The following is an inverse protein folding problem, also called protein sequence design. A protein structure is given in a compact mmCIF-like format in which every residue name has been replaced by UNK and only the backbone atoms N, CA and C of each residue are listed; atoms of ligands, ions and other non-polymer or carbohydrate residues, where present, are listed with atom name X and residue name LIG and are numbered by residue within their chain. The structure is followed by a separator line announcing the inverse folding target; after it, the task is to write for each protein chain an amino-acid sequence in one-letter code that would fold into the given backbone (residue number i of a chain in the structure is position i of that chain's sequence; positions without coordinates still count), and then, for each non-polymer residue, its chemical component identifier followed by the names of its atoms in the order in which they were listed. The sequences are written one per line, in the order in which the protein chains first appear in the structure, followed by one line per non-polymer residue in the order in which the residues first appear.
data_IF_441324142777
#
_entry.id   IF_441324142777
#
_cell.length_a   1.000
_cell.length_b   1.000
_cell.length_c   1.000
_cell.angle_alpha   90.00
_cell.angle_beta   90.00
_cell.angle_gamma   90.00
#
_symmetry.space_group_name_H-M   'P 1'
#
loop_
_entity.id
_entity.type
_entity.pdbx_description
1 polymer ?
#
# COMPACT_ATOMS: atom_id res chain seq x y z
N UNK A 1 14.44 -17.74 18.92
CA UNK A 1 14.18 -16.72 17.79
C UNK A 1 15.18 -17.01 16.37
N UNK A 2 14.23 -18.28 15.78
CA UNK A 2 15.09 -18.08 14.29
C UNK A 2 14.22 -19.87 13.74
N UNK A 3 12.89 -19.47 13.31
CA UNK A 3 11.80 -21.09 12.82
C UNK A 3 11.49 -20.83 11.42
N UNK A 4 11.77 -19.32 10.90
CA UNK A 4 11.84 -19.02 9.96
C UNK A 4 12.86 -18.23 8.70
N UNK A 5 13.75 -18.66 7.95
CA UNK A 5 14.54 -18.44 7.44
C UNK A 5 14.76 -16.72 6.95
N UNK A 6 14.56 -16.08 7.94
CA UNK A 6 14.57 -14.31 7.84
C UNK A 6 15.36 -13.71 8.41
N UNK A 7 16.24 -13.20 7.94
CA UNK A 7 17.27 -11.81 9.00
C UNK A 7 16.56 -10.96 8.98
N UNK A 8 16.60 -10.37 10.30
CA UNK A 8 16.50 -9.32 10.52
C UNK A 8 17.68 -8.07 10.43
N UNK A 9 17.26 -6.93 9.61
CA UNK A 9 18.15 -6.05 9.84
C UNK A 9 17.69 -4.58 9.80
N UNK A 10 18.77 -4.09 10.70
CA UNK A 10 18.28 -2.53 11.28
C UNK A 10 18.65 -1.71 10.57
N UNK A 11 17.65 -0.09 10.66
CA UNK A 11 17.95 0.52 9.55
C UNK A 11 19.07 1.30 10.64
N UNK A 12 20.02 1.72 9.83
CA UNK A 12 21.32 2.82 10.27
C UNK A 12 20.27 4.41 11.14
N UNK A 13 21.09 4.08 12.57
CA UNK A 13 20.65 5.44 13.34
C UNK A 13 20.96 6.34 12.37
N UNK A 14 20.05 7.67 12.82
CA UNK A 14 19.55 8.67 12.49
C UNK A 14 20.12 8.69 10.95
N UNK A 15 19.30 7.98 9.98
CA UNK A 15 19.31 7.60 8.79
C UNK A 15 17.90 7.37 7.96
N UNK A 16 17.49 8.72 8.12
CA UNK A 16 15.67 8.09 7.14
C UNK A 16 15.89 7.76 5.63
N UNK A 17 17.57 7.93 4.84
CA UNK A 17 17.75 7.06 3.58
C UNK A 17 16.70 5.46 3.69
N UNK A 18 17.03 4.68 4.35
CA UNK A 18 17.04 3.25 4.42
C UNK A 18 15.22 3.33 4.06
N UNK A 19 14.43 3.87 4.92
CA UNK A 19 13.40 3.69 5.11
C UNK A 19 12.02 4.55 3.94
N UNK A 20 12.85 5.53 3.45
CA UNK A 20 12.15 6.83 2.32
C UNK A 20 11.13 6.04 1.78
N UNK A 21 11.31 4.57 0.90
CA UNK A 21 10.29 4.10 0.22
C UNK A 21 9.01 3.60 1.08
N UNK A 22 9.13 3.16 2.41
CA UNK A 22 8.45 2.93 2.89
C UNK A 22 7.35 4.03 3.61
N UNK A 23 8.30 5.00 3.90
CA UNK A 23 7.66 6.46 4.19
C UNK A 23 6.57 6.96 3.26
N UNK A 24 7.47 6.93 1.69
CA UNK A 24 6.92 7.54 0.95
C UNK A 24 5.15 6.72 0.32
N UNK A 25 5.06 5.22 0.70
CA UNK A 25 3.89 4.38 0.58
C UNK A 25 3.11 4.66 1.33
N UNK A 26 3.24 4.63 2.90
CA UNK A 26 2.85 4.63 3.87
C UNK A 26 2.21 6.54 3.49
N UNK A 27 2.28 7.47 3.25
CA UNK A 27 1.80 8.80 2.78
C UNK A 27 1.01 8.79 1.78
N UNK A 28 1.53 7.70 0.61
CA UNK A 28 0.71 7.30 -0.39
C UNK A 28 -0.33 6.92 0.24
N UNK A 29 -0.79 6.10 0.42
CA UNK A 29 -1.92 5.16 0.84
C UNK A 29 -2.60 6.22 2.27
N UNK A 30 -1.90 6.72 2.90
CA UNK A 30 -2.63 8.00 4.01
C UNK A 30 -3.46 9.03 3.24
N UNK A 31 -3.22 9.20 1.64
CA UNK A 31 -3.80 10.48 1.36
C UNK A 31 -4.84 9.83 0.34
N UNK A 32 -4.53 8.42 0.06
CA UNK A 32 -5.70 8.18 -0.81
C UNK A 32 -6.55 7.57 0.52
N UNK A 33 -6.72 6.95 1.39
CA UNK A 33 -7.80 6.92 2.73
C UNK A 33 -8.25 8.10 3.26
N UNK A 34 -7.51 9.31 3.55
CA UNK A 34 -8.19 10.65 3.48
C UNK A 34 -8.85 11.39 2.26
N UNK A 35 -8.90 11.03 1.06
CA UNK A 35 -9.13 11.42 -0.07
C UNK A 35 -10.58 10.85 0.16
N UNK A 36 -10.84 9.65 0.12
CA UNK A 36 -12.18 8.79 -0.04
C UNK A 36 -13.11 9.13 1.50
N UNK A 37 -12.46 9.37 2.43
CA UNK A 37 -12.92 9.65 3.92
C UNK A 37 -13.97 11.06 3.64
N UNK A 38 -12.89 12.49 3.16
CA UNK A 38 -13.62 13.18 2.61
C UNK A 38 -14.65 13.62 1.50
N UNK A 39 -14.79 12.40 0.49
CA UNK A 39 -15.13 12.42 -0.42
C UNK A 39 -16.73 11.58 0.04
N UNK A 40 -16.54 10.28 1.01
CA UNK A 40 -17.92 9.29 1.17
C UNK A 40 -18.47 10.03 2.60
N UNK A 41 -18.17 11.22 2.76
CA UNK A 41 -18.91 11.88 4.49
C UNK A 41 -19.25 11.20 5.60
N UNK A 42 -18.65 9.89 5.62
CA UNK A 42 -18.81 8.70 6.86
C UNK A 42 -18.19 9.44 7.96
N UNK A 43 -18.30 8.71 9.23
CA UNK A 43 -18.14 8.69 10.50
C UNK A 43 -16.56 8.26 10.49
N UNK A 44 -15.56 9.50 10.94
CA UNK A 44 -13.67 9.07 11.34
C UNK A 44 -13.40 7.88 11.72
N UNK A 45 -14.44 7.58 12.84
CA UNK A 45 -14.67 6.24 13.15
C UNK A 45 -14.27 4.54 12.53
N UNK A 46 -14.19 4.83 10.70
CA UNK A 46 -13.85 3.94 9.51
C UNK A 46 -13.01 4.47 9.00
N UNK A 47 -11.57 4.69 9.93
CA UNK A 47 -10.42 5.53 8.90
C UNK A 47 -9.73 3.72 8.62
N UNK A 48 -10.15 3.01 9.54
CA UNK A 48 -9.17 1.71 9.12
C UNK A 48 -9.88 0.84 7.81
N UNK A 49 -10.98 0.94 7.66
CA UNK A 49 -11.65 0.93 6.31
C UNK A 49 -11.63 1.24 4.91
N UNK A 50 -11.23 2.78 5.17
CA UNK A 50 -10.58 3.98 3.91
C UNK A 50 -9.40 3.34 3.60
N UNK A 51 -8.32 2.67 4.75
CA UNK A 51 -6.69 2.37 4.51
C UNK A 51 -7.13 1.50 3.73
N UNK A 52 -7.63 0.27 4.46
CA UNK A 52 -7.93 -1.02 4.04
C UNK A 52 -8.19 -0.79 2.75
N UNK A 53 -9.20 -0.13 2.27
CA UNK A 53 -9.85 0.19 0.92
C UNK A 53 -8.44 0.91 -0.16
N UNK A 54 -7.90 2.22 0.27
CA UNK A 54 -7.17 2.18 -0.59
C UNK A 54 -5.63 1.28 -0.49
N UNK A 55 -5.84 0.68 0.07
CA UNK A 55 -4.42 -0.71 -0.28
C UNK A 55 -5.16 -1.41 -1.14
N UNK A 56 -6.27 -2.03 -1.00
CA UNK A 56 -6.98 -3.03 -2.04
C UNK A 56 -6.88 -2.29 -3.44
N UNK A 57 -7.20 -0.77 -3.42
CA UNK A 57 -7.00 -0.82 -4.94
C UNK A 57 -5.48 -0.25 -4.86
N UNK A 58 -4.69 0.66 -4.45
CA UNK A 58 -3.43 0.57 -5.02
C UNK A 58 -2.85 -0.77 -5.40
N UNK A 59 -2.92 -1.38 -5.17
CA UNK A 59 -2.39 -3.29 -5.48
C UNK A 59 -2.94 -3.28 -6.62
N UNK A 60 -4.59 -3.28 -6.99
CA UNK A 60 -5.08 -3.37 -8.27
C UNK A 60 -5.52 -2.44 -9.28
N UNK A 61 -4.25 -1.39 -9.35
CA UNK A 61 -4.78 -0.30 -9.70
C UNK A 61 -3.34 0.23 -10.38
N UNK A 62 -3.13 0.47 -11.55
CA UNK A 62 -1.89 0.27 -12.92
C UNK A 62 -1.03 1.64 -12.21
N UNK A 63 -0.34 1.40 -12.23
CA UNK A 63 0.75 2.67 -11.92
C UNK A 63 1.83 2.92 -12.90
N UNK A 64 2.01 4.57 -13.24
CA UNK A 64 2.82 5.05 -14.43
C UNK A 64 4.43 4.42 -13.94
N UNK A 65 4.70 4.45 -12.45
CA UNK A 65 6.36 3.56 -12.13
C UNK A 65 6.19 2.44 -12.60
N UNK A 66 5.04 1.71 -13.00
CA UNK A 66 5.12 0.31 -13.67
C UNK A 66 4.57 0.12 -15.12
N UNK A 67 4.70 1.18 -15.31
CA UNK A 67 4.59 1.16 -17.07
C UNK A 67 3.08 0.76 -17.36
N UNK A 68 2.12 1.10 -16.55
CA UNK A 68 0.50 0.45 -16.77
C UNK A 68 0.18 -0.98 -15.76
N UNK A 69 1.28 -1.52 -15.36
CA UNK A 69 1.40 -2.65 -14.65
C UNK A 69 0.90 -2.74 -12.92
N UNK A 70 -0.34 -3.17 -12.43
CA UNK A 70 -0.40 -3.02 -11.24
C UNK A 70 0.38 -4.15 -10.69
N UNK A 71 0.70 -3.44 -8.79
CA UNK A 71 1.59 -4.44 -8.48
C UNK A 71 1.09 -5.46 -7.72
N UNK A 72 -0.08 -6.33 -8.42
CA UNK A 72 -0.31 -7.46 -8.11
C UNK A 72 -0.12 -8.13 -9.25
N UNK A 73 -0.29 -7.90 -10.44
CA UNK A 73 0.17 -8.10 -11.37
C UNK A 73 1.98 -8.49 -11.09
N UNK A 74 2.69 -7.80 -10.62
CA UNK A 74 3.89 -8.28 -10.81
C UNK A 74 4.99 -9.00 -9.80
N UNK A 75 3.42 -8.96 -8.51
CA UNK A 75 3.80 -10.29 -7.79
C UNK A 75 3.55 -11.66 -8.01
N UNK A 76 2.32 -11.89 -8.81
CA UNK A 76 1.52 -13.04 -8.66
C UNK A 76 1.82 -13.58 -10.13
N UNK A 77 2.08 -12.62 -11.05
CA UNK A 77 2.10 -12.88 -12.74
C UNK A 77 1.01 -12.91 -13.05
N UNK A 78 -0.19 -12.77 -12.58
CA UNK A 78 -1.69 -12.88 -13.43
C UNK A 78 -2.42 -11.60 -13.20
N UNK A 79 -3.31 -11.09 -13.77
CA UNK A 79 -4.42 -9.75 -13.92
C UNK A 79 -4.57 -10.09 -12.63
N UNK A 80 -5.58 -9.49 -11.79
CA UNK A 80 -6.03 -9.36 -10.61
C UNK A 80 -7.28 -9.70 -10.86
N UNK A 81 -8.70 -10.97 -10.53
CA UNK A 81 -9.77 -10.63 -10.70
C UNK A 81 -10.44 -9.82 -10.14
N UNK A 82 -11.43 -9.22 -11.41
CA UNK A 82 -12.49 -7.59 -10.76
C UNK A 82 -13.94 -8.49 -11.00
N UNK A 83 -14.03 -9.47 -10.66
CA UNK A 83 -15.60 -10.14 -11.06
C UNK A 83 -16.46 -9.52 -9.68
N UNK A 84 -15.79 -9.18 -8.75
CA UNK A 84 -16.78 -8.84 -8.04
C UNK A 84 -16.77 -7.41 -7.12
N UNK A 85 -16.24 -6.89 -8.41
CA UNK A 85 -16.20 -4.94 -7.73
C UNK A 85 -17.32 -4.78 -9.05
#
# INVERSE_FOLDING_TARGET
LSSTGSQYEYGALYTSAHLGHVEQMHRTLQGKAQTMHLASKCSESLWDEFYLTATHLHVKTPTKSLGEKTPFQLWHKHIPDYSYM
#
